data_IF_974164523188
#
_entry.id   IF_974164523188
#
_cell.length_a   1.000
_cell.length_b   1.000
_cell.length_c   1.000
_cell.angle_alpha   90.00
_cell.angle_beta   90.00
_cell.angle_gamma   90.00
#
_symmetry.space_group_name_H-M   'P 1'
#
loop_
_entity.id
_entity.type
_entity.pdbx_description
1 polymer ?
#
# COMPACT_ATOMS: atom_id res chain seq x y z
N UNK A 1 25.34 -9.20 46.34
CA UNK A 1 25.50 -9.10 44.91
C UNK A 1 24.81 -10.55 44.70
N UNK A 2 24.07 -10.15 43.98
CA UNK A 2 23.17 -10.76 43.55
C UNK A 2 22.84 -11.12 42.25
N UNK A 3 23.24 -11.88 41.44
CA UNK A 3 23.42 -11.93 40.04
C UNK A 3 22.04 -12.57 39.84
N UNK A 4 20.83 -11.79 39.14
CA UNK A 4 19.47 -11.93 38.46
C UNK A 4 19.90 -12.10 37.49
N UNK A 5 19.80 -13.44 36.74
CA UNK A 5 20.08 -14.32 35.34
C UNK A 5 18.69 -14.18 35.12
N UNK A 6 17.92 -13.65 34.39
CA UNK A 6 16.73 -13.92 34.01
C UNK A 6 16.54 -14.73 32.95
N UNK A 7 16.84 -15.98 32.99
CA UNK A 7 16.39 -17.15 32.17
C UNK A 7 14.77 -16.55 31.61
N UNK A 8 15.04 -16.24 30.29
CA UNK A 8 13.79 -16.58 29.62
C UNK A 8 13.16 -18.09 29.20
N UNK A 9 12.26 -18.22 30.01
CA UNK A 9 11.18 -19.28 29.72
C UNK A 9 11.36 -20.09 28.50
N UNK A 10 11.99 -21.25 28.33
CA UNK A 10 11.56 -21.75 27.05
C UNK A 10 9.68 -21.59 26.35
N UNK A 11 9.67 -21.18 25.12
CA UNK A 11 7.94 -21.15 25.20
C UNK A 11 8.13 -22.84 24.92
N UNK A 12 6.95 -23.34 25.63
CA UNK A 12 6.35 -24.39 26.13
C UNK A 12 5.96 -24.62 24.30
N UNK A 13 6.31 -25.24 23.32
CA UNK A 13 6.24 -25.52 22.01
C UNK A 13 5.25 -27.04 22.28
N UNK A 14 3.74 -26.69 23.45
CA UNK A 14 3.02 -28.18 22.88
C UNK A 14 2.70 -28.21 21.39
N UNK A 15 2.83 -29.34 20.74
CA UNK A 15 2.76 -29.40 19.44
C UNK A 15 1.30 -30.28 19.55
N UNK A 16 0.38 -28.89 19.10
CA UNK A 16 -0.85 -29.23 18.84
C UNK A 16 -1.12 -30.41 17.61
N UNK A 17 -1.95 -31.62 17.57
CA UNK A 17 -2.37 -32.16 16.30
C UNK A 17 -3.46 -31.60 16.08
N UNK A 18 -4.17 -30.72 16.35
CA UNK A 18 -5.30 -30.19 15.96
C UNK A 18 -5.01 -29.46 14.78
N UNK A 19 -6.21 -29.95 13.58
CA UNK A 19 -5.99 -28.97 12.04
C UNK A 19 -7.06 -27.84 12.61
N UNK A 20 -6.45 -26.73 12.17
CA UNK A 20 -6.89 -25.51 12.33
C UNK A 20 -7.36 -25.49 10.66
N UNK A 21 -8.77 -25.60 10.91
CA UNK A 21 -9.14 -25.28 9.54
C UNK A 21 -8.71 -24.41 8.54
N UNK A 22 -8.60 -23.85 7.65
CA UNK A 22 -8.13 -23.06 6.96
C UNK A 22 -9.39 -21.84 6.86
N UNK A 23 -9.36 -20.81 7.27
CA UNK A 23 -10.37 -20.24 7.03
C UNK A 23 -11.02 -20.14 5.75
N UNK A 24 -12.28 -20.62 6.33
CA UNK A 24 -13.00 -20.91 4.89
C UNK A 24 -12.96 -19.61 4.12
N UNK A 25 -12.45 -20.65 2.80
CA UNK A 25 -12.57 -19.85 1.33
C UNK A 25 -14.00 -19.92 1.30
N UNK A 26 -14.13 -18.38 1.54
CA UNK A 26 -15.51 -18.19 0.80
C UNK A 26 -16.01 -18.20 -0.40
N UNK A 27 -16.94 -18.35 -1.10
CA UNK A 27 -17.41 -18.38 -2.27
C UNK A 27 -17.19 -17.59 -3.83
N UNK A 28 -16.98 -16.40 -3.06
CA UNK A 28 -16.57 -15.00 -4.06
C UNK A 28 -15.04 -15.69 -4.55
N UNK A 29 -13.92 -15.88 -2.67
CA UNK A 29 -12.45 -16.61 -3.05
C UNK A 29 -12.77 -17.12 -4.19
N UNK A 30 -13.28 -18.37 -4.02
CA UNK A 30 -13.26 -19.90 -4.67
C UNK A 30 -13.70 -19.38 -6.45
N UNK A 31 -14.64 -18.55 -6.93
CA UNK A 31 -14.62 -18.26 -7.45
C UNK A 31 -13.85 -17.26 -8.56
N UNK A 32 -12.85 -16.39 -7.58
CA UNK A 32 -12.00 -16.03 -7.86
C UNK A 32 -10.75 -16.38 -8.63
N UNK A 33 -10.85 -17.55 -7.59
CA UNK A 33 -9.40 -18.18 -7.90
C UNK A 33 -9.46 -20.04 -9.20
N UNK A 34 -11.09 -19.59 -9.62
CA UNK A 34 -11.51 -20.42 -10.26
C UNK A 34 -10.37 -20.14 -11.83
N UNK A 35 -9.74 -21.47 -12.29
CA UNK A 35 -9.00 -21.59 -13.32
C UNK A 35 -7.87 -21.10 -13.61
N UNK A 36 -6.98 -20.54 -14.50
CA UNK A 36 -5.58 -19.97 -14.67
C UNK A 36 -5.51 -18.70 -14.37
N UNK A 37 -4.76 -18.42 -14.00
CA UNK A 37 -4.36 -16.53 -13.47
C UNK A 37 -4.38 -16.35 -15.15
N UNK A 38 -4.87 -14.93 -14.95
CA UNK A 38 -4.15 -14.17 -15.88
C UNK A 38 -3.07 -14.10 -16.80
N UNK A 39 -2.42 -13.27 -17.52
CA UNK A 39 -0.97 -12.77 -17.25
C UNK A 39 -0.86 -11.60 -16.68
N UNK A 40 -1.72 -10.72 -16.77
CA UNK A 40 -1.91 -9.63 -15.77
C UNK A 40 -2.57 -9.12 -14.98
N UNK A 41 -3.07 -9.07 -14.04
CA UNK A 41 -4.31 -8.98 -12.79
C UNK A 41 -4.70 -7.41 -13.10
N UNK A 42 -4.11 -6.79 -14.51
CA UNK A 42 -4.41 -5.35 -14.34
C UNK A 42 -5.70 -4.82 -14.66
N UNK A 43 -6.15 -3.53 -13.89
CA UNK A 43 -7.60 -3.17 -15.28
C UNK A 43 -7.14 -2.92 -16.33
N UNK A 44 -7.78 -3.16 -17.44
CA UNK A 44 -7.72 -3.04 -18.75
C UNK A 44 -8.73 -2.01 -19.74
N UNK A 45 -8.36 -1.20 -20.37
CA UNK A 45 -9.06 -0.33 -21.41
C UNK A 45 -10.53 -0.98 -21.87
N UNK A 46 -11.43 -0.81 -21.68
CA UNK A 46 -12.87 -1.92 -21.71
C UNK A 46 -13.18 -2.60 -20.59
N UNK A 47 -12.60 -2.75 -19.55
CA UNK A 47 -13.13 -3.81 -18.36
C UNK A 47 -14.68 -2.31 -17.59
N UNK A 48 -15.02 -2.78 -16.76
CA UNK A 48 -15.77 -2.22 -16.38
C UNK A 48 -15.08 -0.96 -15.13
N UNK A 49 -15.75 0.25 -15.34
CA UNK A 49 -14.85 1.14 -14.27
C UNK A 49 -15.05 0.94 -12.66
N UNK A 50 -15.75 0.59 -12.81
CA UNK A 50 -16.66 0.42 -11.44
C UNK A 50 -17.59 1.96 -10.93
N UNK A 51 -16.61 2.34 -9.51
CA UNK A 51 -16.82 3.71 -9.54
C UNK A 51 -15.56 4.92 -9.63
N UNK A 52 -14.58 3.68 -10.38
CA UNK A 52 -13.35 4.66 -11.32
C UNK A 52 -13.68 5.85 -11.89
N UNK A 53 -13.23 7.31 -11.74
CA UNK A 53 -13.39 7.72 -12.79
C UNK A 53 -11.48 8.49 -13.30
N UNK A 54 -11.50 8.88 -14.54
CA UNK A 54 -10.30 9.01 -15.13
C UNK A 54 -9.84 10.51 -15.66
N UNK A 55 -9.10 10.85 -14.70
CA UNK A 55 -8.54 12.39 -15.42
C UNK A 55 -7.17 12.24 -16.25
N UNK A 56 -7.81 13.04 -17.50
CA UNK A 56 -6.12 12.99 -18.42
C UNK A 56 -5.54 14.33 -18.10
N UNK A 57 -4.39 14.10 -17.70
CA UNK A 57 -3.49 14.98 -17.19
C UNK A 57 -2.60 15.70 -18.51
N UNK A 58 -2.49 14.70 -19.18
CA UNK A 58 -1.38 15.52 -20.67
C UNK A 58 -0.06 14.89 -20.54
N UNK A 59 0.71 15.91 -21.06
CA UNK A 59 2.26 15.19 -21.10
C UNK A 59 2.73 15.77 -19.62
N UNK A 60 3.28 14.55 -18.96
CA UNK A 60 4.32 14.34 -17.99
C UNK A 60 5.31 14.14 -18.12
N UNK A 61 6.36 14.99 -17.30
CA UNK A 61 7.83 14.77 -17.56
C UNK A 61 7.87 13.79 -16.00
N UNK A 62 8.86 13.23 -15.93
CA UNK A 62 9.37 12.25 -14.27
C UNK A 62 10.72 13.34 -14.38
N UNK A 63 10.88 12.93 -13.04
CA UNK A 63 12.37 13.69 -12.31
C UNK A 63 13.74 13.29 -13.09
N UNK A 64 13.57 11.93 -13.52
CA UNK A 64 14.97 11.31 -14.58
C UNK A 64 14.57 12.07 -15.85
N UNK A 65 13.51 13.15 -16.89
CA UNK A 65 13.92 13.67 -17.70
C UNK A 65 12.70 12.70 -19.00
N UNK A 66 12.00 11.37 -18.69
CA UNK A 66 11.36 10.62 -19.22
C UNK A 66 9.96 11.02 -19.21
N UNK A 67 9.18 10.44 -20.41
CA UNK A 67 7.90 11.61 -20.62
C UNK A 67 7.25 10.37 -21.07
N UNK A 68 5.96 10.83 -20.30
CA UNK A 68 4.65 10.23 -19.96
C UNK A 68 3.73 11.10 -21.23
N UNK A 69 3.37 10.55 -22.71
CA UNK A 69 2.96 11.85 -23.22
C UNK A 69 1.62 12.04 -22.99
N UNK A 70 0.60 10.95 -22.72
CA UNK A 70 -0.68 11.07 -22.50
C UNK A 70 -0.86 10.51 -20.97
N UNK A 71 -0.70 10.87 -19.75
CA UNK A 71 -0.52 10.44 -18.33
C UNK A 71 -2.08 10.84 -18.18
N UNK A 72 -3.01 9.73 -17.87
CA UNK A 72 -3.87 9.67 -16.91
C UNK A 72 -4.04 8.92 -15.19
N UNK A 73 -4.19 9.92 -14.64
CA UNK A 73 -4.52 8.95 -13.01
C UNK A 73 -6.10 8.84 -12.46
N UNK A 74 -6.46 7.40 -12.85
CA UNK A 74 -7.73 6.62 -12.06
C UNK A 74 -7.93 7.21 -10.75
N UNK A 75 -9.18 7.60 -9.94
CA UNK A 75 -9.45 7.75 -8.75
C UNK A 75 -10.83 7.80 -8.76
N UNK A 76 -11.21 7.70 -7.30
CA UNK A 76 -12.47 7.92 -6.58
C UNK A 76 -12.88 9.12 -5.84
N UNK A 77 -14.26 9.22 -5.14
CA UNK A 77 -14.51 10.23 -5.03
C UNK A 77 -15.72 9.89 -3.83
N UNK A 78 -15.49 10.41 -3.04
CA UNK A 78 -17.17 10.35 -1.67
C UNK A 78 -16.84 12.14 -1.15
N UNK A 79 -18.53 12.11 -1.17
CA UNK A 79 -19.33 13.30 -0.42
C UNK A 79 -19.26 14.21 -1.43
N UNK A 80 -19.00 15.45 -1.08
CA UNK A 80 -19.43 16.52 -1.72
C UNK A 80 -18.52 17.51 -1.93
N UNK A 81 -17.93 18.17 -2.78
CA UNK A 81 -17.01 19.44 -2.82
C UNK A 81 -17.62 20.54 -2.69
N UNK A 82 -17.03 21.62 -1.46
CA UNK A 82 -17.96 22.49 -1.44
C UNK A 82 -17.49 24.02 -2.46
N UNK A 83 -17.98 25.44 -2.15
CA UNK A 83 -17.99 25.95 -3.37
C UNK A 83 -16.28 26.63 -3.12
N UNK A 84 -15.74 26.67 -2.04
CA UNK A 84 -14.45 27.43 -1.64
C UNK A 84 -13.01 25.76 -1.65
N UNK A 85 -14.27 24.47 -2.13
CA UNK A 85 -13.11 23.67 -2.17
C UNK A 85 -12.26 23.58 -0.34
N UNK A 86 -12.69 23.86 -0.06
CA UNK A 86 -11.76 24.04 1.32
C UNK A 86 -11.79 22.50 2.48
N UNK A 87 -12.79 21.48 1.86
CA UNK A 87 -13.24 20.40 2.65
C UNK A 87 -12.53 19.56 1.92
N UNK A 88 -11.84 19.66 0.95
CA UNK A 88 -11.20 18.19 0.25
C UNK A 88 -9.99 17.32 0.45
N UNK A 89 -10.34 16.02 1.14
CA UNK A 89 -9.09 15.37 1.69
C UNK A 89 -9.14 14.50 0.90
N UNK A 90 -7.19 14.09 0.59
CA UNK A 90 -6.53 13.09 -0.27
C UNK A 90 -6.69 12.07 1.13
N UNK A 91 -7.00 10.91 0.29
CA UNK A 91 -6.69 9.89 0.89
C UNK A 91 -5.98 8.82 -0.44
N UNK A 92 -4.38 8.62 0.82
CA UNK A 92 -3.06 7.95 -0.10
C UNK A 92 -3.17 6.31 0.06
N UNK A 93 -3.25 5.34 -1.27
CA UNK A 93 -3.65 3.68 -0.55
C UNK A 93 -1.80 3.28 -0.29
N UNK A 94 -1.91 2.13 0.41
CA UNK A 94 -0.80 1.50 0.77
C UNK A 94 -0.43 0.77 -0.88
N UNK A 95 1.11 -0.05 -1.14
CA UNK A 95 2.20 -0.43 -1.72
C UNK A 95 1.11 -1.52 -2.86
N UNK A 96 -0.11 -2.35 -2.23
CA UNK A 96 -1.00 -2.90 -2.98
C UNK A 96 -2.49 -2.45 -2.99
N UNK A 97 -2.96 -1.50 -2.39
CA UNK A 97 -4.44 -0.68 -2.45
C UNK A 97 -4.43 -0.29 -3.82
N UNK A 98 -5.46 0.45 -4.37
CA UNK A 98 -6.20 1.22 -5.22
C UNK A 98 -7.10 2.50 -4.39
N UNK A 99 -7.58 2.69 -6.13
CA UNK A 99 -8.67 3.74 -5.78
C UNK A 99 -9.73 3.59 -4.46
N UNK A 100 -9.70 2.36 -4.44
CA UNK A 100 -11.33 2.40 -4.26
C UNK A 100 -11.16 1.49 -2.31
N UNK A 101 -11.62 2.67 -1.80
CA UNK A 101 -11.12 2.64 -0.40
C UNK A 101 -12.13 2.61 0.51
N UNK A 102 -13.45 2.62 -0.57
CA UNK A 102 -14.79 2.34 0.80
C UNK A 102 -15.71 1.53 -0.68
N UNK A 103 -16.12 0.48 -0.60
CA UNK A 103 -17.58 0.59 -1.51
C UNK A 103 -17.41 -1.87 -1.60
N UNK A 104 -18.45 -1.81 -1.76
CA UNK A 104 -18.78 -3.36 -2.17
C UNK A 104 -17.36 -3.94 -3.10
N UNK A 105 -17.30 -5.56 -3.28
CA UNK A 105 -16.41 -6.17 -4.53
C UNK A 105 -17.37 -5.61 -5.38
N UNK A 106 -16.97 -5.79 -6.71
CA UNK A 106 -18.03 -6.15 -8.04
C UNK A 106 -17.27 -6.05 -9.35
N UNK A 107 -18.39 -5.75 -10.05
CA UNK A 107 -17.87 -5.23 -11.67
C UNK A 107 -16.58 -3.71 -11.41
N UNK A 108 -15.53 -4.05 -11.81
CA UNK A 108 -14.71 -3.38 -11.55
C UNK A 108 -13.39 -3.43 -10.44
N UNK A 109 -14.10 -3.73 -9.28
CA UNK A 109 -12.88 -3.56 -7.84
C UNK A 109 -13.07 -5.01 -7.89
N UNK A 110 -12.11 -5.36 -8.03
CA UNK A 110 -11.93 -7.51 -7.30
C UNK A 110 -11.99 -7.38 -5.91
N UNK A 111 -11.61 -6.52 -5.50
CA UNK A 111 -12.16 -6.91 -3.50
C UNK A 111 -13.02 -5.34 -2.89
N UNK A 112 -13.22 -5.51 -1.48
CA UNK A 112 -14.02 -4.25 -1.00
C UNK A 112 -12.82 -3.36 -0.72
N UNK A 113 -13.72 -2.29 -0.27
CA UNK A 113 -12.81 -1.08 -0.10
C UNK A 113 -11.67 -1.20 1.07
N UNK A 114 -10.57 -0.73 0.91
CA UNK A 114 -9.67 -1.13 1.92
C UNK A 114 -9.57 -0.31 2.96
N UNK A 115 -10.67 0.76 3.57
CA UNK A 115 -10.18 1.37 4.60
C UNK A 115 -12.41 1.75 4.88
N UNK A 116 -12.83 0.89 4.76
CA UNK A 116 -14.65 1.14 4.90
C UNK A 116 -14.87 1.76 6.20
N UNK A 117 -14.23 1.65 7.44
CA UNK A 117 -14.42 1.81 8.89
C UNK A 117 -14.03 3.25 9.17
N UNK A 118 -13.01 3.83 8.00
CA UNK A 118 -12.25 4.74 8.27
C UNK A 118 -13.09 6.38 7.35
N UNK A 119 -13.67 5.60 6.25
CA UNK A 119 -13.86 6.29 4.70
C UNK A 119 -15.94 7.03 5.21
N UNK A 120 -16.21 7.36 5.19
CA UNK A 120 -17.53 7.30 4.87
C UNK A 120 -18.81 8.14 5.85
N UNK A 121 -19.88 8.07 5.49
CA UNK A 121 -21.07 8.87 6.69
C UNK A 121 -20.38 8.25 7.77
N UNK A 122 -20.54 9.32 9.19
CA UNK A 122 -19.99 8.99 10.43
C UNK A 122 -18.89 8.16 10.55
N UNK A 123 -18.56 8.20 9.81
CA UNK A 123 -16.96 7.80 9.96
C UNK A 123 -15.53 8.75 10.33
N UNK A 124 -14.53 7.95 10.58
CA UNK A 124 -13.35 9.55 11.27
C UNK A 124 -12.98 10.10 10.08
N UNK A 125 -13.39 9.53 9.09
CA UNK A 125 -13.22 10.84 7.59
C UNK A 125 -14.61 11.22 7.36
N UNK A 126 -15.15 11.47 7.85
CA UNK A 126 -16.63 11.65 7.54
C UNK A 126 -17.07 12.61 6.33
N UNK A 127 -17.32 11.97 5.16
CA UNK A 127 -17.96 12.19 4.05
C UNK A 127 -18.93 12.92 3.94
N UNK A 128 -19.81 13.09 4.89
CA UNK A 128 -21.25 14.00 5.34
C UNK A 128 -20.52 15.38 4.93
N UNK A 129 -19.93 16.02 5.92
CA UNK A 129 -18.76 17.35 5.64
C UNK A 129 -17.47 17.24 4.63
N UNK A 130 -16.65 15.81 4.67
CA UNK A 130 -15.70 16.25 3.65
C UNK A 130 -15.34 15.33 2.32
N UNK A 131 -14.77 16.31 1.24
CA UNK A 131 -15.03 15.98 -0.07
C UNK A 131 -13.80 14.47 0.04
N UNK A 132 -13.67 13.10 0.02
CA UNK A 132 -12.80 12.89 -0.56
C UNK A 132 -12.33 12.14 -1.86
N UNK A 133 -10.84 12.29 -1.97
CA UNK A 133 -10.47 11.87 -3.28
C UNK A 133 -9.39 10.70 -3.12
N UNK A 134 -9.40 9.76 -3.82
CA UNK A 134 -8.34 8.63 -3.18
C UNK A 134 -7.64 8.35 -5.34
N UNK A 135 -6.49 8.91 -5.20
CA UNK A 135 -5.97 8.24 -6.28
C UNK A 135 -5.88 6.66 -6.76
N UNK A 136 -5.95 5.96 -8.11
CA UNK A 136 -5.25 4.97 -7.76
C UNK A 136 -3.45 5.71 -7.83
N UNK A 137 -2.08 5.08 -7.72
CA UNK A 137 -0.76 5.89 -8.22
C UNK A 137 -0.33 5.40 -9.41
N UNK A 138 0.55 7.14 -10.17
CA UNK A 138 1.27 6.35 -11.52
C UNK A 138 2.35 5.60 -11.15
N UNK A 139 2.55 4.87 -12.14
CA UNK A 139 2.63 3.21 -12.36
C UNK A 139 1.83 2.14 -11.84
N UNK A 140 0.75 2.53 -11.02
CA UNK A 140 -0.04 1.15 -10.63
C UNK A 140 -1.00 0.43 -11.62
N UNK A 141 -1.47 -0.28 -11.38
CA UNK A 141 -2.48 -1.70 -12.22
C UNK A 141 -3.91 -0.98 -12.26
N UNK A 142 -4.52 0.04 -11.54
CA UNK A 142 -5.91 -0.09 -11.29
C UNK A 142 -6.24 0.75 -12.23
N UNK A 143 -6.32 1.51 -13.29
CA UNK A 143 -6.17 2.08 -14.31
C UNK A 143 -5.49 3.39 -14.77
N UNK A 144 -4.98 3.96 -13.07
CA UNK A 144 -3.44 5.01 -13.76
C UNK A 144 -2.93 4.61 -14.61
N UNK A 145 -2.58 5.46 -15.24
CA UNK A 145 -1.35 5.22 -16.49
C UNK A 145 0.27 4.19 -15.76
N UNK A 146 0.03 3.21 -16.49
CA UNK A 146 1.36 2.50 -15.65
C UNK A 146 1.24 1.36 -16.86
N UNK A 147 2.62 -0.06 -16.29
CA UNK A 147 3.06 -0.31 -17.28
C UNK A 147 2.07 -1.35 -17.91
N UNK A 148 0.87 -1.67 -17.50
CA UNK A 148 -0.24 -2.46 -18.47
C UNK A 148 -1.03 -1.41 -19.35
N UNK A 149 -0.78 -0.55 -19.17
CA UNK A 149 -1.70 0.81 -20.31
C UNK A 149 -0.93 0.91 -21.54
N UNK A 150 -1.71 1.43 -22.63
CA UNK A 150 -1.77 1.23 -23.75
C UNK A 150 -0.88 2.58 -24.36
N UNK A 151 1.05 2.44 -24.85
CA UNK A 151 1.48 3.21 -24.93
C UNK A 151 1.02 3.92 -26.75
N UNK A 152 1.46 4.77 -27.04
CA UNK A 152 1.14 5.99 -28.49
C UNK A 152 1.30 4.94 -29.51
N UNK A 153 2.05 3.78 -29.61
CA UNK A 153 2.64 2.70 -30.82
C UNK A 153 1.29 2.27 -30.70
N UNK A 154 1.11 1.80 -30.11
CA UNK A 154 -0.52 0.85 -29.46
C UNK A 154 -0.78 -0.42 -28.78
N UNK A 155 0.77 -0.85 -28.79
CA UNK A 155 1.29 -1.98 -28.09
C UNK A 155 1.46 -1.36 -26.23
N UNK A 156 1.22 -2.49 -25.15
CA UNK A 156 1.41 -1.95 -23.60
C UNK A 156 2.87 -1.04 -23.36
N UNK A 157 2.47 -0.29 -22.61
CA UNK A 157 4.16 0.18 -22.05
C UNK A 157 4.87 -1.05 -21.79
N UNK A 158 4.67 -1.93 -20.82
CA UNK A 158 5.63 -3.34 -20.61
C UNK A 158 6.77 -3.01 -20.08
N UNK A 159 7.26 -3.57 -20.49
CA UNK A 159 9.07 -2.94 -19.88
C UNK A 159 9.40 -1.70 -19.95
N UNK A 160 8.75 -0.67 -21.31
CA UNK A 160 9.43 0.43 -21.29
C UNK A 160 8.95 1.07 -20.80
N UNK A 161 8.06 1.24 -19.49
CA UNK A 161 7.70 2.10 -19.00
C UNK A 161 8.82 2.56 -18.12
N UNK A 162 8.83 4.26 -17.80
CA UNK A 162 9.82 4.67 -16.91
C UNK A 162 9.67 4.49 -15.90
N UNK A 163 10.67 4.38 -14.80
CA UNK A 163 11.15 4.37 -13.90
C UNK A 163 10.46 6.04 -12.93
N UNK A 164 9.52 5.86 -12.15
CA UNK A 164 8.65 6.66 -11.20
C UNK A 164 9.25 6.71 -10.22
N UNK A 165 9.62 8.26 -9.23
CA UNK A 165 10.04 8.15 -8.05
C UNK A 165 8.06 8.63 -7.54
N UNK A 166 8.95 8.67 -6.15
CA UNK A 166 7.22 9.00 -4.85
C UNK A 166 7.12 10.73 -5.35
N UNK A 167 8.13 11.37 -5.83
CA UNK A 167 7.83 12.42 -5.86
C UNK A 167 7.14 12.77 -7.50
N UNK A 168 7.41 11.94 -8.20
CA UNK A 168 6.45 11.57 -9.76
C UNK A 168 5.10 11.68 -9.17
N UNK A 169 4.83 10.47 -8.30
CA UNK A 169 3.62 10.17 -7.95
C UNK A 169 2.97 11.27 -7.07
N UNK A 170 3.68 11.75 -6.59
CA UNK A 170 3.28 12.97 -6.18
C UNK A 170 2.50 14.70 -6.46
N UNK A 171 3.57 14.22 -7.95
CA UNK A 171 3.10 16.02 -8.89
C UNK A 171 2.20 15.27 -9.69
N UNK A 172 2.29 14.05 -9.92
CA UNK A 172 1.04 13.46 -10.97
C UNK A 172 0.08 13.71 -10.25
N UNK A 173 -0.22 13.63 -8.60
CA UNK A 173 -1.33 13.67 -7.76
C UNK A 173 -1.14 15.53 -7.67
N UNK A 174 -0.66 16.37 -7.55
CA UNK A 174 -0.77 17.58 -7.71
C UNK A 174 -1.61 18.61 -8.70
N UNK A 175 -1.06 17.42 -10.19
CA UNK A 175 -1.91 17.65 -11.68
C UNK A 175 -3.08 17.29 -11.43
N UNK A 176 -3.46 16.19 -10.85
CA UNK A 176 -5.22 15.91 -10.12
C UNK A 176 -6.14 16.87 -9.70
N UNK A 177 -5.32 17.07 -8.27
CA UNK A 177 -5.66 18.45 -7.25
C UNK A 177 -5.99 19.74 -8.75
N UNK A 178 -5.02 20.18 -9.15
CA UNK A 178 -5.32 21.36 -9.81
C UNK A 178 -6.64 20.98 -10.97
N UNK A 179 -6.60 19.80 -11.56
CA UNK A 179 -7.72 19.65 -12.36
C UNK A 179 -9.26 18.95 -11.79
N UNK A 180 -9.28 19.17 -10.44
CA UNK A 180 -10.39 19.22 -9.91
C UNK A 180 -10.60 20.42 -9.32
N UNK A 181 -9.65 21.31 -8.99
CA UNK A 181 -10.25 22.89 -8.35
C UNK A 181 -9.56 23.25 -7.38
N UNK A 182 -9.03 21.48 -6.71
CA UNK A 182 -8.51 21.99 -5.29
C UNK A 182 -7.16 22.53 -5.03
N UNK A 183 -6.94 23.74 -4.44
CA UNK A 183 -6.19 24.41 -4.37
C UNK A 183 -5.24 24.30 -3.12
N UNK A 184 -6.06 23.79 -1.73
CA UNK A 184 -5.36 23.58 -0.54
C UNK A 184 -6.17 21.75 -0.24
N UNK A 185 -5.39 21.44 0.07
CA UNK A 185 -6.05 20.23 1.01
C UNK A 185 -6.63 20.34 2.47
N UNK A 186 -8.04 20.00 2.66
CA UNK A 186 -7.87 19.88 4.13
C UNK A 186 -6.84 19.16 4.83
N UNK A 187 -6.95 17.70 4.31
CA UNK A 187 -6.26 16.98 4.69
C UNK A 187 -5.42 16.19 3.71
N UNK A 188 -4.06 15.72 4.18
CA UNK A 188 -3.32 14.53 3.21
C UNK A 188 -3.15 13.51 4.14
N UNK A 189 -3.43 12.53 3.87
CA UNK A 189 -3.74 11.06 4.61
C UNK A 189 -3.13 9.89 4.29
N UNK A 190 -2.24 8.91 4.91
CA UNK A 190 -1.62 8.00 4.17
C UNK A 190 -1.36 6.92 5.12
N UNK A 191 -0.94 5.58 4.78
CA UNK A 191 -0.86 4.58 5.57
C UNK A 191 0.65 4.21 4.50
N UNK A 192 1.65 3.28 5.14
CA UNK A 192 2.47 2.66 4.37
C UNK A 192 3.40 3.56 3.04
N UNK A 193 3.04 3.05 2.04
CA UNK A 193 3.54 3.50 0.76
C UNK A 193 2.74 4.97 0.38
N UNK A 194 1.08 4.95 1.08
CA UNK A 194 0.66 6.24 1.21
C UNK A 194 0.53 7.23 1.94
N UNK A 195 1.51 6.63 3.14
CA UNK A 195 2.49 7.53 4.05
C UNK A 195 3.86 8.34 3.60
N UNK A 196 4.39 7.57 3.00
CA UNK A 196 5.57 8.38 2.41
C UNK A 196 5.35 9.58 1.05
N UNK A 197 3.94 9.07 0.51
CA UNK A 197 3.44 10.18 -0.28
C UNK A 197 2.59 11.21 0.55
N UNK A 198 1.76 11.30 1.43
CA UNK A 198 1.57 12.17 2.39
C UNK A 198 2.67 13.00 2.96
N UNK A 199 3.81 12.53 3.31
CA UNK A 199 4.55 13.42 4.23
C UNK A 199 5.41 14.19 2.69
N UNK A 200 5.82 13.54 1.68
CA UNK A 200 6.23 14.25 0.49
C UNK A 200 5.56 15.11 0.27
N UNK A 201 4.06 15.39 -0.28
CA UNK A 201 3.10 16.15 -0.33
C UNK A 201 3.62 17.73 0.60
N UNK A 202 3.73 17.23 1.77
CA UNK A 202 3.79 18.17 3.03
C UNK A 202 5.01 19.16 3.29
N UNK A 203 6.29 17.85 2.53
CA UNK A 203 7.60 18.68 2.26
C UNK A 203 7.36 19.44 1.23
N UNK A 204 7.35 19.31 0.05
CA UNK A 204 7.03 19.57 -1.48
C UNK A 204 6.44 20.71 -1.59
N UNK A 205 5.13 20.57 -1.57
CA UNK A 205 3.82 21.52 -1.26
C UNK A 205 3.15 22.23 0.25
N UNK A 206 4.14 22.31 0.94
CA UNK A 206 3.42 22.92 2.28
C UNK A 206 2.80 23.95 2.25
N UNK A 207 2.16 24.56 1.18
CA UNK A 207 1.12 25.72 1.54
C UNK A 207 0.23 25.34 0.91
N UNK A 208 0.12 23.96 0.36
CA UNK A 208 -1.49 23.04 -0.16
C UNK A 208 -1.67 21.83 1.05
N UNK A 209 -1.27 21.87 1.91
CA UNK A 209 -1.24 21.03 2.94
C UNK A 209 -1.93 21.27 4.12
N UNK A 210 -3.09 21.79 4.85
CA UNK A 210 -3.76 22.09 6.08
C UNK A 210 -3.53 21.11 7.27
N UNK A 211 -3.61 19.67 6.92
CA UNK A 211 -3.59 18.92 7.81
C UNK A 211 -2.61 17.39 7.28
N UNK A 212 -2.05 17.03 8.04
CA UNK A 212 -1.01 15.68 7.59
C UNK A 212 -1.30 14.37 8.63
N UNK A 213 -1.60 13.13 7.69
CA UNK A 213 -1.86 12.17 8.45
C UNK A 213 -0.27 11.12 7.88
N UNK A 214 0.82 10.90 8.99
CA UNK A 214 1.17 9.82 8.39
C UNK A 214 1.22 8.83 9.32
N UNK A 215 0.76 7.52 8.50
CA UNK A 215 0.78 6.15 9.02
C UNK A 215 1.80 5.12 8.93
N UNK A 216 2.63 4.60 9.85
CA UNK A 216 3.50 3.66 9.65
C UNK A 216 4.23 3.85 8.32
N UNK A 217 5.29 4.54 8.47
CA UNK A 217 5.29 5.41 6.77
C UNK A 217 6.84 5.81 7.84
N UNK A 218 8.37 5.30 6.96
CA UNK A 218 9.55 5.94 7.14
C UNK A 218 9.43 7.46 6.15
N UNK A 219 10.51 8.35 6.97
CA UNK A 219 11.40 8.95 6.32
C UNK A 219 11.58 9.01 4.96
N UNK A 220 12.85 7.74 4.87
CA UNK A 220 12.68 7.29 3.63
C UNK A 220 13.01 5.85 3.73
N UNK A 221 13.63 5.40 2.92
CA UNK A 221 13.64 3.85 2.55
C UNK A 221 14.62 3.45 3.07
N UNK A 222 15.18 2.18 4.21
CA UNK A 222 16.13 2.24 4.91
C UNK A 222 17.14 0.73 3.75
N UNK A 223 18.04 0.19 4.50
CA UNK A 223 19.06 -0.57 3.50
C UNK A 223 18.40 -2.07 3.64
N UNK A 224 17.94 -2.59 4.93
CA UNK A 224 17.12 -3.39 5.35
C UNK A 224 15.76 -3.54 4.01
N UNK A 225 14.91 -2.40 3.85
CA UNK A 225 13.98 -2.77 3.19
C UNK A 225 14.27 -3.01 1.88
N UNK A 226 14.98 -1.43 1.21
CA UNK A 226 15.64 -2.32 0.07
C UNK A 226 16.58 -3.87 -0.08
N UNK A 227 16.75 -4.07 0.86
CA UNK A 227 17.38 -5.60 0.25
C UNK A 227 15.76 -6.24 0.36
N UNK A 228 14.91 -6.37 1.19
CA UNK A 228 14.11 -7.14 1.19
C UNK A 228 13.25 -6.67 0.13
N UNK A 229 13.19 -5.82 -0.78
CA UNK A 229 12.71 -5.79 -2.14
C UNK A 229 13.39 -5.85 -2.88
N UNK A 230 14.24 -5.83 -2.88
CA UNK A 230 15.44 -6.46 -4.00
C UNK A 230 14.99 -8.21 -4.19
N UNK A 231 15.09 -8.93 -3.08
CA UNK A 231 14.39 -10.39 -3.49
C UNK A 231 12.82 -10.32 -4.25
N UNK A 232 12.62 -9.72 -3.75
CA UNK A 232 11.09 -9.72 -4.11
C UNK A 232 11.16 -9.65 -5.77
N UNK A 233 11.76 -8.87 -6.21
CA UNK A 233 11.35 -7.75 -7.72
C UNK A 233 12.78 -8.93 -8.11
N UNK A 234 13.44 -10.10 -7.43
CA UNK A 234 14.28 -11.32 -8.18
C UNK A 234 13.21 -12.22 -8.73
N UNK A 235 12.35 -12.56 -7.64
CA UNK A 235 11.53 -13.71 -7.60
C UNK A 235 10.65 -13.46 -8.78
N UNK A 236 10.11 -11.99 -8.66
CA UNK A 236 9.34 -11.74 -10.48
C UNK A 236 10.09 -12.08 -11.71
N UNK A 237 11.48 -11.84 -11.88
CA UNK A 237 12.22 -11.21 -13.21
C UNK A 237 12.57 -12.83 -13.52
N UNK A 238 13.19 -13.80 -12.26
CA UNK A 238 13.59 -15.34 -12.78
C UNK A 238 12.72 -15.73 -12.99
N UNK A 239 10.84 -15.62 -12.94
CA UNK A 239 10.16 -16.22 -13.21
C UNK A 239 9.85 -16.24 -15.21
N UNK A 240 10.03 -17.43 -15.31
CA UNK A 240 10.29 -18.05 -17.04
C UNK A 240 8.65 -16.83 -17.78
N UNK A 241 7.87 -16.83 -17.44
CA UNK A 241 6.79 -16.26 -17.87
C UNK A 241 6.95 -14.45 -17.79
N UNK A 242 7.37 -13.82 -16.80
CA UNK A 242 8.09 -12.50 -16.85
C UNK A 242 8.60 -11.99 -18.36
N UNK A 243 9.34 -12.93 -18.88
CA UNK A 243 9.46 -12.48 -20.43
C UNK A 243 10.41 -10.86 -21.00
N UNK A 244 11.13 -11.09 -19.60
CA UNK A 244 11.61 -9.46 -19.52
C UNK A 244 10.59 -8.60 -19.20
N UNK A 245 9.67 -8.86 -19.30
CA UNK A 245 8.18 -7.41 -18.68
C UNK A 245 7.47 -7.67 -19.82
N UNK A 246 7.49 -8.39 -20.88
CA UNK A 246 6.69 -8.34 -22.02
C UNK A 246 5.54 -9.86 -22.44
N UNK A 247 5.16 -9.39 -21.15
CA UNK A 247 4.11 -10.45 -20.96
C UNK A 247 2.78 -10.69 -21.44
N UNK A 248 2.54 -9.63 -21.96
CA UNK A 248 0.71 -9.03 -21.35
C UNK A 248 0.09 -9.25 -22.34
N UNK A 249 0.58 -9.85 -23.85
CA UNK A 249 -0.33 -10.90 -24.79
C UNK A 249 -0.30 -12.71 -24.46
N UNK A 250 0.61 -13.15 -23.43
CA UNK A 250 0.57 -14.48 -22.66
C UNK A 250 -0.80 -15.19 -22.80
N UNK A 251 -0.76 -16.45 -22.94
CA UNK A 251 -2.16 -17.05 -22.15
C UNK A 251 -2.17 -17.18 -20.57
N UNK A 252 -3.59 -17.35 -20.46
CA UNK A 252 -3.76 -17.58 -18.78
C UNK A 252 -3.03 -18.67 -18.42
N UNK A 253 -2.29 -18.23 -17.33
CA UNK A 253 -1.12 -19.57 -16.56
C UNK A 253 0.22 -19.35 -17.06
N UNK A 254 0.61 -18.26 -18.22
CA UNK A 254 1.92 -18.36 -18.71
C UNK A 254 2.57 -17.03 -18.52
N UNK A 255 1.80 -16.11 -18.05
CA UNK A 255 2.40 -14.91 -17.47
C UNK A 255 3.45 -14.91 -16.18
N UNK A 256 4.01 -14.20 -15.43
CA UNK A 256 4.78 -14.21 -14.29
C UNK A 256 3.70 -14.50 -12.70
N UNK A 257 3.06 -15.51 -12.87
CA UNK A 257 2.26 -15.63 -11.63
C UNK A 257 2.75 -16.04 -10.53
N UNK A 258 3.86 -17.40 -11.12
CA UNK A 258 4.28 -17.69 -9.86
C UNK A 258 5.59 -16.81 -9.13
N UNK A 259 6.40 -16.11 -10.05
CA UNK A 259 7.33 -15.29 -9.64
C UNK A 259 6.34 -14.08 -8.25
N UNK A 260 5.37 -13.20 -9.28
CA UNK A 260 4.43 -12.22 -8.65
C UNK A 260 4.02 -13.04 -7.02
N UNK A 261 3.28 -14.31 -7.49
CA UNK A 261 2.84 -14.90 -6.09
C UNK A 261 4.33 -14.99 -5.13
N UNK A 262 5.11 -15.51 -5.24
CA UNK A 262 5.99 -15.69 -4.31
C UNK A 262 6.67 -14.33 -3.86
N UNK A 263 7.09 -13.34 -4.65
CA UNK A 263 7.12 -12.43 -4.48
C UNK A 263 6.15 -11.30 -2.71
N UNK A 264 4.90 -11.46 -3.55
CA UNK A 264 3.59 -11.18 -2.77
C UNK A 264 3.83 -11.91 -1.59
N UNK A 265 4.25 -13.59 -1.43
CA UNK A 265 4.71 -14.35 0.40
C UNK A 265 5.46 -13.61 0.91
N UNK A 266 6.57 -12.99 0.60
CA UNK A 266 7.52 -12.75 0.93
C UNK A 266 6.98 -11.39 1.52
N UNK A 267 6.76 -10.21 1.01
CA UNK A 267 6.00 -9.36 1.39
C UNK A 267 5.13 -9.50 3.18
N UNK A 268 4.20 -10.60 2.85
CA UNK A 268 3.55 -11.01 3.71
C UNK A 268 3.77 -11.35 4.68
N UNK A 269 5.04 -11.55 4.94
CA UNK A 269 6.16 -12.34 6.11
C UNK A 269 6.67 -10.73 6.79
N UNK A 270 6.65 -9.59 5.92
CA UNK A 270 6.98 -8.63 6.97
C UNK A 270 5.71 -7.74 7.28
N UNK A 271 4.35 -7.62 6.60
CA UNK A 271 3.15 -7.41 6.37
C UNK A 271 2.52 -8.02 8.22
N UNK A 272 2.61 -9.11 8.44
CA UNK A 272 2.40 -9.63 9.47
C UNK A 272 2.61 -9.73 10.96
N UNK A 273 2.50 -9.87 11.73
CA UNK A 273 2.72 -9.84 13.15
C UNK A 273 3.30 -11.36 13.64
N UNK A 274 4.18 -11.35 14.04
CA UNK A 274 5.12 -12.34 14.69
C UNK A 274 3.99 -13.12 15.56
N UNK A 275 3.32 -12.67 16.44
CA UNK A 275 2.80 -12.62 17.40
C UNK A 275 1.24 -13.00 17.02
N UNK A 276 0.68 -12.95 15.89
CA UNK A 276 -0.26 -13.10 15.31
C UNK A 276 -0.32 -14.44 14.12
N UNK A 277 0.21 -14.79 13.84
CA UNK A 277 1.12 -15.47 12.73
C UNK A 277 0.87 -17.10 13.85
N UNK A 278 1.83 -16.60 15.02
CA UNK A 278 1.80 -17.85 16.03
C UNK A 278 0.51 -17.80 16.80
N UNK A 279 0.09 -17.20 17.12
CA UNK A 279 -1.55 -17.41 17.67
C UNK A 279 -2.42 -18.51 16.88
N UNK A 280 -2.27 -17.71 15.41
CA UNK A 280 -3.30 -18.01 14.24
C UNK A 280 -2.75 -19.45 14.31
N UNK A 281 -1.77 -20.24 13.78
CA UNK A 281 -1.25 -21.50 12.85
C UNK A 281 -0.61 -22.19 13.74
N UNK A 282 0.50 -21.62 14.96
CA UNK A 282 1.27 -22.34 15.62
C UNK A 282 1.99 -23.39 14.43
N UNK A 283 1.74 -24.80 15.17
CA UNK A 283 2.54 -25.77 14.12
C UNK A 283 1.06 -26.49 13.41
N UNK A 284 0.03 -25.90 13.31
CA UNK A 284 -0.79 -26.99 12.60
C UNK A 284 -0.78 -27.65 11.03
N UNK A 285 -1.20 -28.32 11.11
CA UNK A 285 -1.22 -29.24 9.67
C UNK A 285 -2.30 -28.52 9.03
N UNK A 286 -2.47 -28.43 7.90
CA UNK A 286 -3.26 -28.15 6.81
C UNK A 286 -4.86 -29.20 6.39
N UNK A 287 -4.30 -30.61 6.92
CA UNK A 287 -5.32 -31.78 6.66
C UNK A 287 -4.74 -32.84 7.32
N UNK A 288 -5.09 -33.58 7.74
CA UNK A 288 -4.92 -35.02 8.13
C UNK A 288 -3.42 -36.03 7.66
N UNK A 289 -2.91 -35.09 6.73
CA UNK A 289 -1.99 -35.55 5.98
C UNK A 289 -0.58 -34.65 6.23
N UNK A 290 0.73 -36.19 7.06
CA UNK A 290 1.60 -35.16 7.95
C UNK A 290 2.45 -34.46 6.96
N UNK A 291 2.73 -33.18 7.11
CA UNK A 291 3.88 -32.26 6.57
C UNK A 291 5.20 -33.15 6.59
N UNK A 292 5.62 -33.88 7.64
CA UNK A 292 7.00 -34.49 7.86
C UNK A 292 7.40 -35.65 7.16
N UNK A 293 7.84 -35.24 6.03
CA UNK A 293 7.80 -36.21 4.75
C UNK A 293 6.60 -36.80 4.03
N UNK A 294 5.10 -36.87 4.56
CA UNK A 294 4.30 -37.57 3.91
C UNK A 294 3.58 -36.67 2.51
N UNK A 295 4.06 -35.84 2.09
CA UNK A 295 3.38 -34.84 1.12
C UNK A 295 1.97 -33.98 1.82
N UNK A 296 1.75 -33.58 2.86
CA UNK A 296 1.12 -32.55 3.65
C UNK A 296 2.06 -31.32 3.81
N UNK A 297 1.32 -30.33 4.24
CA UNK A 297 1.69 -28.87 4.56
C UNK A 297 1.18 -28.29 6.03
N UNK A 298 1.84 -27.44 6.58
CA UNK A 298 1.63 -27.04 7.62
C UNK A 298 0.10 -25.89 7.41
N UNK A 299 -0.24 -25.32 7.89
CA UNK A 299 -1.25 -24.69 7.78
C UNK A 299 -1.20 -23.29 7.04
N UNK A 300 0.03 -22.55 7.95
CA UNK A 300 0.37 -21.06 7.63
C UNK A 300 1.10 -21.34 5.90
N UNK A 301 1.78 -22.41 5.51
CA UNK A 301 2.35 -22.36 3.85
C UNK A 301 0.80 -22.21 2.83
N UNK A 302 -0.53 -23.11 3.62
CA UNK A 302 -1.42 -23.01 2.46
C UNK A 302 -2.01 -21.51 2.57
N UNK A 303 -1.81 -21.00 3.86
CA UNK A 303 -2.63 -19.59 3.61
C UNK A 303 -1.80 -18.32 3.25
N UNK A 304 -0.30 -18.69 3.39
CA UNK A 304 0.77 -17.84 1.97
C UNK A 304 0.84 -18.21 0.61
N UNK A 305 0.40 -19.15 0.53
CA UNK A 305 -0.27 -19.54 -1.43
C UNK A 305 -1.48 -18.80 -1.38
N UNK A 306 -2.21 -19.11 -0.66
CA UNK A 306 -3.45 -18.61 -1.22
C UNK A 306 -3.38 -17.44 -1.17
N UNK A 307 -2.86 -16.45 -0.53
CA UNK A 307 -2.91 -14.90 -1.01
C UNK A 307 -2.01 -14.73 -2.08
N UNK A 308 -0.68 -15.29 -2.19
CA UNK A 308 -0.14 -14.86 -2.85
C UNK A 308 -1.05 -15.56 -5.09
N UNK A 309 -1.22 -16.76 -4.49
CA UNK A 309 -2.08 -17.15 -6.07
C UNK A 309 -3.48 -16.08 -5.90
N UNK A 310 -4.37 -15.80 -4.92
CA UNK A 310 -5.72 -14.48 -5.27
C UNK A 310 -5.02 -13.24 -5.67
N UNK A 311 -3.49 -12.69 -5.05
CA UNK A 311 -2.92 -11.68 -5.65
C UNK A 311 -2.55 -11.61 -7.09
N UNK A 312 -2.04 -12.76 -7.87
CA UNK A 312 -1.59 -12.74 -9.28
C UNK A 312 -2.99 -12.04 -10.39
N UNK A 313 -4.69 -12.00 -9.53
CA UNK A 313 -5.38 -11.78 -10.26
C UNK A 313 -6.20 -10.49 -10.41
N UNK A 314 -5.01 -9.62 -9.44
CA UNK A 314 -6.07 -8.19 -8.94
C UNK A 314 -4.63 -7.80 -9.12
N UNK A 315 -3.10 -7.85 -9.64
CA UNK A 315 -1.96 -7.22 -9.68
C UNK A 315 -1.78 -7.66 -10.45
N UNK A 316 -0.19 -6.38 -11.07
CA UNK A 316 0.62 -6.87 -12.11
C UNK A 316 1.91 -6.92 -12.03
N UNK A 317 2.37 -7.61 -12.82
CA UNK A 317 4.08 -7.73 -12.11
C UNK A 317 5.07 -6.32 -12.28
N UNK A 318 4.92 -5.78 -13.87
CA UNK A 318 5.72 -4.47 -13.83
C UNK A 318 4.89 -3.56 -12.94
N UNK A 319 4.00 -3.50 -12.69
CA UNK A 319 3.45 -1.95 -11.86
C UNK A 319 4.10 -2.70 -10.28
N UNK A 320 3.87 -4.03 -9.52
CA UNK A 320 4.80 -4.60 -8.73
C UNK A 320 6.22 -3.92 -8.44
N UNK A 321 6.96 -4.28 -9.80
CA UNK A 321 8.45 -3.26 -9.81
C UNK A 321 8.47 -2.23 -9.80
N UNK A 322 7.36 -1.25 -10.63
CA UNK A 322 7.77 0.01 -10.79
C UNK A 322 7.58 0.85 -9.30
N UNK A 323 6.49 0.12 -8.38
CA UNK A 323 6.10 0.92 -7.17
C UNK A 323 7.23 0.43 -6.03
N UNK A 324 7.38 -0.90 -5.84
CA UNK A 324 8.45 -1.53 -5.37
C UNK A 324 9.79 0.01 -5.57
N UNK A 325 10.24 0.01 -6.66
CA UNK A 325 11.46 0.96 -6.95
C UNK A 325 10.96 2.55 -6.80
N UNK A 326 9.85 2.49 -6.80
CA UNK A 326 9.53 3.92 -5.93
C UNK A 326 9.23 4.44 -4.55
N UNK A 327 9.12 3.36 -3.96
CA UNK A 327 9.40 3.34 -2.65
C UNK A 327 10.73 3.03 -2.24
N UNK A 328 11.66 2.45 -2.97
CA UNK A 328 13.27 2.68 -2.83
C UNK A 328 14.04 4.05 -2.69
N UNK A 329 13.31 4.56 -4.03
CA UNK A 329 13.42 6.16 -4.07
C UNK A 329 13.29 6.94 -3.12
N UNK A 330 12.24 6.18 -2.41
CA UNK A 330 11.70 7.74 -1.51
C UNK A 330 12.71 7.84 -0.34
N UNK A 331 13.22 9.26 -0.30
CA UNK A 331 13.98 9.82 0.95
C UNK A 331 13.72 11.47 0.65
N UNK A 332 12.81 11.78 1.59
CA UNK A 332 12.50 13.30 1.75
C UNK A 332 13.50 14.10 1.81
N UNK A 333 14.64 13.64 2.57
CA UNK A 333 15.90 14.96 2.29
C UNK A 333 16.60 14.88 1.72
N UNK A 334 16.61 13.99 0.08
CA UNK A 334 17.22 13.93 -1.04
C UNK A 334 17.24 14.78 -1.93
N UNK A 335 18.08 16.13 -1.55
CA UNK A 335 18.76 17.18 -2.85
C UNK A 335 18.11 18.61 -1.69
N UNK A 336 17.52 18.17 -0.30
CA UNK A 336 16.60 19.11 0.38
C UNK A 336 17.98 19.30 1.75
N UNK A 337 19.51 19.17 1.94
CA UNK A 337 19.99 19.15 3.20
C UNK A 337 19.82 17.99 4.46
N UNK A 338 19.18 16.92 3.62
CA UNK A 338 18.87 15.66 4.71
C UNK A 338 17.28 15.84 5.23
N UNK A 339 17.03 14.76 6.08
CA UNK A 339 15.62 14.72 6.54
C UNK A 339 15.48 15.81 6.95
N UNK A 340 15.98 16.27 8.47
CA UNK A 340 16.06 16.70 9.66
C UNK A 340 15.52 18.43 8.98
N UNK A 341 16.32 18.92 7.77
CA UNK A 341 15.56 19.86 7.31
C UNK A 341 14.86 19.46 6.17
N UNK A 342 14.29 18.86 5.33
CA UNK A 342 12.93 18.44 4.53
C UNK A 342 11.93 18.50 6.11
N UNK A 343 12.00 17.68 6.78
CA UNK A 343 11.27 17.46 7.99
C UNK A 343 10.36 19.18 8.42
N UNK A 344 11.40 20.03 8.86
CA UNK A 344 11.19 21.33 8.79
C UNK A 344 10.21 22.01 7.91
N UNK A 345 10.02 22.04 6.86
CA UNK A 345 9.77 22.61 5.49
C UNK A 345 8.00 22.09 6.06
N UNK A 346 7.43 21.21 7.08
CA UNK A 346 6.22 21.11 7.06
C UNK A 346 5.56 21.75 7.84
N UNK A 347 4.32 22.54 7.51
CA UNK A 347 3.72 23.84 8.02
C UNK A 347 2.20 22.94 8.63
N UNK A 348 1.93 21.72 7.79
CA UNK A 348 0.57 21.40 7.86
C UNK A 348 0.53 20.99 9.48
N UNK A 349 -0.94 21.25 10.35
CA UNK A 349 -0.82 20.06 11.93
C UNK A 349 -0.65 18.68 11.11
N UNK A 350 0.13 18.09 12.19
CA UNK A 350 0.43 16.33 11.98
C UNK A 350 -0.02 15.76 12.96
N UNK A 351 -0.10 14.52 11.96
CA UNK A 351 -0.57 13.28 12.78
C UNK A 351 0.46 12.08 12.26
N UNK A 352 1.61 11.68 12.95
CA UNK A 352 2.19 10.33 13.37
C UNK A 352 2.22 9.17 13.67
N UNK A 353 1.29 8.39 13.06
CA UNK A 353 1.15 6.77 13.46
C UNK A 353 2.14 6.07 13.69
N UNK A 354 2.64 5.35 14.39
CA UNK A 354 3.05 3.72 14.12
C UNK A 354 2.44 2.59 14.95
N UNK A 355 3.02 1.31 14.76
CA UNK A 355 2.48 -0.06 15.20
C UNK A 355 3.64 -0.55 15.61
N UNK A 356 3.40 -1.10 16.94
CA UNK A 356 4.60 -1.42 17.73
C UNK A 356 4.93 -2.67 17.75
N UNK A 357 4.69 -3.69 16.68
CA UNK A 357 5.08 -4.62 15.97
C UNK A 357 5.56 -4.82 14.77
N UNK A 358 5.27 -3.14 14.18
CA UNK A 358 5.45 -3.36 13.03
C UNK A 358 7.40 -3.67 12.26
N UNK A 359 7.50 -4.48 11.58
CA UNK A 359 8.03 -5.32 11.35
C UNK A 359 8.97 -4.38 9.66
N UNK A 360 8.19 -4.21 9.00
CA UNK A 360 8.49 -3.69 7.91
C UNK A 360 8.85 -2.08 7.87
N UNK A 361 8.56 -0.93 9.00
CA UNK A 361 8.87 0.34 8.83
C UNK A 361 9.14 0.14 10.53
N UNK A 362 9.84 -0.15 11.12
CA UNK A 362 10.06 -0.13 12.60
C UNK A 362 9.79 1.41 13.13
N UNK A 363 9.25 1.49 14.68
CA UNK A 363 8.71 2.91 15.58
C UNK A 363 9.73 4.37 15.40
N UNK A 364 11.14 3.76 14.71
CA UNK A 364 12.58 4.89 14.84
C UNK A 364 11.89 5.75 13.81
N UNK A 365 11.48 5.11 12.30
CA UNK A 365 11.42 6.30 11.34
C UNK A 365 10.36 6.92 11.68
N UNK A 366 8.88 6.72 12.45
CA UNK A 366 7.50 7.43 13.10
C UNK A 366 8.23 8.31 14.11
N UNK A 367 9.03 7.77 15.13
CA UNK A 367 9.92 8.91 15.86
C UNK A 367 10.98 10.15 15.37
N UNK A 368 11.64 9.64 14.14
CA UNK A 368 12.26 10.59 13.28
C UNK A 368 11.62 11.47 12.59
N UNK A 369 10.50 11.37 12.02
CA UNK A 369 9.29 12.32 11.76
C UNK A 369 8.45 13.18 12.59
N UNK A 370 8.24 12.54 13.67
CA UNK A 370 7.67 13.09 15.00
C UNK A 370 8.11 14.35 15.33
N UNK A 371 9.89 13.90 15.57
CA UNK A 371 11.04 15.00 16.56
C UNK A 371 11.12 16.00 15.59
N UNK A 372 11.14 15.77 14.10
CA UNK A 372 11.91 16.80 12.80
C UNK A 372 10.86 17.87 12.66
N UNK A 373 9.27 17.59 12.95
CA UNK A 373 8.04 17.89 12.19
C UNK A 373 7.60 18.91 13.32
N UNK A 374 7.50 20.41 13.02
CA UNK A 374 7.33 21.51 14.61
C UNK A 374 5.83 21.08 14.98
N UNK A 375 5.16 20.79 13.62
CA UNK A 375 3.32 20.63 13.93
C UNK A 375 2.89 19.69 14.12
N UNK A 376 3.26 18.58 14.88
CA UNK A 376 2.99 17.48 15.54
C UNK A 376 1.59 17.99 16.74
N UNK A 377 0.60 17.23 16.66
CA UNK A 377 0.00 17.29 17.49
C UNK A 377 -0.22 16.20 19.03
N UNK A 378 0.73 15.71 18.60
CA UNK A 378 1.20 14.48 20.21
C UNK A 378 2.80 14.83 20.69
N UNK A 379 3.17 16.10 19.92
CA UNK A 379 4.81 16.28 20.79
C UNK A 379 5.92 15.06 19.67
N UNK A 380 6.84 15.20 20.44
CA UNK A 380 8.05 14.85 19.55
C UNK A 380 7.86 13.23 19.71
N UNK A 381 7.23 12.32 20.21
CA UNK A 381 6.62 10.92 19.70
C UNK A 381 5.39 10.48 19.38
N UNK A 382 5.71 10.19 18.30
CA UNK A 382 4.35 9.40 17.51
C UNK A 382 3.31 8.91 17.75
N UNK A 383 2.25 8.47 17.69
CA UNK A 383 0.86 7.60 18.75
C UNK A 383 1.38 6.65 18.11
N UNK A 384 2.00 5.72 18.95
CA UNK A 384 1.82 4.05 18.75
C UNK A 384 0.45 3.41 18.80
N UNK A 385 0.76 2.64 17.91
CA UNK A 385 -1.55 1.66 17.77
C UNK A 385 -0.23 0.78 18.73
N UNK A 386 -0.67 -0.45 19.63
CA UNK A 386 -0.56 -1.67 19.82
C UNK A 386 -1.34 -2.46 19.11
N UNK A 387 -0.65 -3.37 18.18
CA UNK A 387 -0.95 -4.46 17.68
C UNK A 387 -0.85 -5.91 17.59
N UNK A 388 -1.49 -7.32 17.48
CA UNK A 388 -0.78 -8.30 17.10
C UNK A 388 -0.51 -8.25 15.65
N UNK A 389 -0.91 -7.29 14.68
CA UNK A 389 -0.97 -7.99 13.36
C UNK A 389 -0.05 -7.15 12.78
N UNK A 390 1.35 -6.36 13.64
CA UNK A 390 2.63 -6.05 12.53
C UNK A 390 1.84 -4.51 12.00
N UNK A 391 2.83 -4.60 10.68
CA UNK A 391 2.60 -3.55 10.08
C UNK A 391 1.12 -3.48 9.08
N UNK A 392 -0.01 -4.79 9.33
CA UNK A 392 -1.60 -4.41 8.60
C UNK A 392 -2.18 -3.97 10.17
N UNK A 393 -1.83 -3.77 11.14
CA UNK A 393 -2.33 -3.04 12.40
C UNK A 393 -3.06 -1.75 11.75
N UNK A 394 -2.71 -0.71 10.63
CA UNK A 394 -3.37 0.46 10.60
C UNK A 394 -4.08 0.16 10.21
N UNK A 395 -4.87 -1.11 9.08
CA UNK A 395 -5.63 -1.17 8.05
C UNK A 395 -7.09 -2.20 9.62
N UNK A 396 -6.19 -2.40 10.25
CA UNK A 396 -6.76 -3.18 11.47
C UNK A 396 -7.49 -2.68 12.65
N UNK A 397 -6.61 -1.96 13.15
CA UNK A 397 -7.20 -1.18 14.83
C UNK A 397 -7.68 0.17 14.17
N UNK A 398 -8.82 0.38 13.32
CA UNK A 398 -9.82 1.71 13.03
C UNK A 398 -10.32 2.05 13.87
N UNK A 399 -10.52 1.60 15.14
CA UNK A 399 -11.33 2.32 16.20
C UNK A 399 -10.30 3.50 17.13
N UNK A 400 -9.00 2.62 17.10
CA UNK A 400 -7.96 3.56 17.62
C UNK A 400 -7.35 4.38 17.13
N UNK A 401 -6.94 4.06 15.53
CA UNK A 401 -6.80 5.16 14.41
C UNK A 401 -7.80 6.13 14.17
N UNK A 402 -8.86 5.92 14.05
CA UNK A 402 -10.40 6.56 13.89
C UNK A 402 -10.33 7.66 14.70
N UNK A 403 -9.65 7.21 16.05
CA UNK A 403 -10.14 8.31 17.32
C UNK A 403 -8.83 9.29 16.98
N UNK A 404 -7.91 8.81 16.49
CA UNK A 404 -6.65 10.07 16.35
C UNK A 404 -6.87 10.87 14.95
N UNK A 405 -7.36 10.38 14.08
CA UNK A 405 -8.04 11.18 12.57
C UNK A 405 -8.95 12.01 12.69
N UNK A 406 -9.96 11.94 13.99
CA UNK A 406 -10.71 12.79 14.31
C UNK A 406 -10.54 14.09 15.12
N UNK A 407 -9.20 13.33 15.95
CA UNK A 407 -8.31 14.69 16.48
C UNK A 407 -7.63 15.15 15.74
N UNK A 408 -6.81 14.88 14.58
CA UNK A 408 -6.63 15.64 13.30
C UNK A 408 -7.17 16.76 12.60
N UNK A 409 -8.52 15.72 12.29
CA UNK A 409 -9.64 16.74 11.29
C UNK A 409 -10.46 17.58 12.29
N UNK A 410 -10.10 17.67 13.28
CA UNK A 410 -10.99 18.73 14.64
C UNK A 410 -10.20 20.13 13.68
N UNK A 411 -11.04 20.94 14.33
CA UNK A 411 -10.42 22.65 14.07
C UNK A 411 -9.12 22.89 15.34
#
# INVERSE_FOLDING_TARGET
MGNASGRMDPMDWQISEDTVPSAPVTEADARSMAGRPPASGAWQDGDPSGHRQFAWLGAFTTERGDTLPHMRLAYETWGELNADASNAVLVLHAFTGDSHVRGGAGPGHATAGWWEDIVGPDCPIDTTDLFVVAPNMLGGCQGSTGPASIHPDGDHWASRFPYVTVRDQVDAQRLLADRLGIERWHAVIGGSMGGMHALEWAVTHPDRVARLGVIAAPPANSADQIAQNSTQLEAISIDPGFAGGDYYEAGHGEGPHRGLALARRMAMLNYRGIVELNKRFQRSWQSDVSPLGHGGRFAVESYLDFHGNKFTRRFDANSYIRLVEAMDSHDVGRGRGGIEDALLRVTARTLVVGIDTDRLFPLEGQRRIARGIPTTIHGDEPVIITSDFGHDGFLIETDVLGHHLRALLAE
#
